data_IF_123801410615
#
_entry.id   IF_123801410615
#
_cell.length_a   1.000
_cell.length_b   1.000
_cell.length_c   1.000
_cell.angle_alpha   90.00
_cell.angle_beta   90.00
_cell.angle_gamma   90.00
#
_symmetry.space_group_name_H-M   'P 1'
#
loop_
_entity.id
_entity.type
_entity.pdbx_description
1 polymer ?
#
# COMPACT_ATOMS: atom_id res chain seq x y z
N UNK A 1 36.33 17.64 -14.93
CA UNK A 1 34.89 17.36 -15.16
C UNK A 1 34.87 15.92 -15.06
N UNK A 2 33.96 15.95 -13.72
CA UNK A 2 33.06 14.53 -14.17
C UNK A 2 32.30 14.86 -12.60
N UNK A 3 30.69 15.28 -13.29
CA UNK A 3 29.71 15.44 -12.12
C UNK A 3 28.55 14.45 -13.26
N UNK A 4 29.06 12.86 -12.68
CA UNK A 4 28.45 11.96 -13.23
C UNK A 4 27.32 11.79 -12.52
N UNK A 5 26.16 11.83 -12.30
CA UNK A 5 24.96 11.57 -11.00
C UNK A 5 24.86 10.10 -10.83
N UNK A 6 25.32 9.37 -10.32
CA UNK A 6 24.95 8.12 -10.24
C UNK A 6 23.56 7.61 -10.52
N UNK A 7 23.13 6.71 -11.42
CA UNK A 7 22.13 6.60 -11.89
C UNK A 7 21.28 5.90 -10.40
N UNK A 8 20.34 6.86 -10.00
CA UNK A 8 19.64 5.82 -8.91
C UNK A 8 19.60 4.81 -9.32
N UNK A 9 19.60 3.73 -8.34
CA UNK A 9 19.20 2.22 -8.82
C UNK A 9 17.19 2.59 -8.62
N UNK A 10 17.02 1.10 -9.25
CA UNK A 10 15.38 1.09 -9.84
C UNK A 10 14.19 1.18 -8.56
N UNK A 11 14.24 2.23 -8.19
CA UNK A 11 13.41 1.92 -6.69
C UNK A 11 11.96 1.75 -7.08
N UNK A 12 11.78 1.82 -8.15
CA UNK A 12 10.21 1.60 -9.10
C UNK A 12 9.33 0.15 -8.46
N UNK A 13 10.22 -1.15 -9.20
CA UNK A 13 9.95 -2.71 -9.25
C UNK A 13 9.22 -3.32 -7.98
N UNK A 14 11.01 -2.83 -7.17
CA UNK A 14 10.44 -3.70 -5.39
C UNK A 14 9.59 -3.36 -4.39
N UNK A 15 9.20 -1.46 -4.55
CA UNK A 15 8.18 -1.24 -4.23
C UNK A 15 6.60 -1.49 -4.93
N UNK A 16 6.68 -1.57 -5.88
CA UNK A 16 5.12 -1.88 -6.94
C UNK A 16 5.10 -3.55 -6.45
N UNK A 17 5.85 -4.55 -6.63
CA UNK A 17 5.79 -6.01 -5.89
C UNK A 17 5.20 -5.94 -4.87
N UNK A 18 5.69 -5.29 -3.46
CA UNK A 18 5.57 -5.83 -2.61
C UNK A 18 4.25 -5.22 -2.14
N UNK A 19 3.97 -4.19 -2.82
CA UNK A 19 2.56 -3.74 -2.79
C UNK A 19 1.24 -4.42 -3.12
N UNK A 20 1.33 -4.88 -5.27
CA UNK A 20 0.92 -5.65 -5.46
C UNK A 20 0.54 -7.07 -4.80
N UNK A 21 1.41 -8.12 -3.34
CA UNK A 21 1.59 -9.00 -3.14
C UNK A 21 0.28 -8.93 -2.00
N UNK A 22 0.94 -7.67 -1.34
CA UNK A 22 -0.14 -6.78 -0.11
C UNK A 22 -1.54 -6.99 -0.52
N UNK A 23 -1.59 -6.39 -1.65
CA UNK A 23 -3.20 -6.47 -2.65
C UNK A 23 -3.76 -7.80 -2.65
N UNK A 24 -3.12 -8.37 -3.72
CA UNK A 24 -3.32 -9.98 -3.89
C UNK A 24 -3.45 -11.09 -2.45
N UNK A 25 -2.85 -10.77 -1.34
CA UNK A 25 -3.06 -11.46 0.07
C UNK A 25 -4.36 -11.13 0.50
N UNK A 26 -4.24 -9.63 0.60
CA UNK A 26 -6.49 -9.48 1.08
C UNK A 26 -6.96 -9.58 -0.15
N UNK A 27 -7.08 -9.85 -1.02
CA UNK A 27 -7.89 -10.31 -1.86
C UNK A 27 -8.52 -12.15 -1.36
N UNK A 28 -7.61 -12.62 -1.71
CA UNK A 28 -7.39 -13.99 -1.82
C UNK A 28 -8.14 -13.95 -0.17
N UNK A 29 -7.43 -13.30 0.85
CA UNK A 29 -8.30 -13.65 2.01
C UNK A 29 -10.01 -13.23 2.45
N UNK A 30 -10.10 -12.00 1.83
CA UNK A 30 -11.65 -11.30 1.72
C UNK A 30 -12.59 -12.24 0.46
N UNK A 31 -12.19 -13.07 -0.61
CA UNK A 31 -12.48 -14.07 -1.01
C UNK A 31 -12.75 -15.43 -0.61
N UNK A 32 -12.23 -15.67 -0.01
CA UNK A 32 -12.34 -17.00 0.75
C UNK A 32 -13.10 -17.31 1.78
N UNK A 33 -12.82 -15.93 2.92
CA UNK A 33 -14.21 -16.02 3.72
C UNK A 33 -15.46 -15.78 2.95
N UNK A 34 -15.88 -14.59 1.95
CA UNK A 34 -17.22 -14.85 1.35
C UNK A 34 -17.15 -15.56 0.51
N UNK A 35 -16.49 -16.52 0.08
CA UNK A 35 -17.07 -17.90 -0.50
C UNK A 35 -17.35 -18.78 0.42
N UNK A 36 -16.68 -18.70 2.09
CA UNK A 36 -17.43 -19.94 2.95
C UNK A 36 -18.38 -19.18 3.27
N UNK A 37 -18.71 -18.03 3.42
CA UNK A 37 -20.21 -17.13 3.57
C UNK A 37 -21.37 -18.19 3.18
N UNK A 38 -20.76 -17.61 1.87
CA UNK A 38 -21.70 -17.60 0.46
C UNK A 38 -22.21 -19.42 0.10
N UNK A 39 -21.35 -20.23 0.48
CA UNK A 39 -21.24 -21.23 0.66
C UNK A 39 -22.58 -22.08 1.90
N UNK A 40 -22.20 -21.38 3.18
CA UNK A 40 -22.93 -21.91 4.10
C UNK A 40 -24.36 -21.81 3.93
N UNK A 41 -24.80 -20.22 3.36
CA UNK A 41 -25.77 -19.26 3.05
C UNK A 41 -26.33 -19.64 1.80
N UNK A 42 -26.18 -20.55 1.19
CA UNK A 42 -26.53 -20.23 -0.21
C UNK A 42 -26.76 -19.14 -1.07
N UNK A 43 -26.21 -18.22 -0.54
CA UNK A 43 -25.91 -17.00 -1.05
C UNK A 43 -24.96 -16.55 -2.63
N UNK A 44 -24.45 -17.68 -2.92
CA UNK A 44 -23.31 -17.32 -3.95
C UNK A 44 -23.36 -16.62 -5.47
N UNK A 45 -23.09 -15.45 -5.71
CA UNK A 45 -21.98 -14.75 -5.10
C UNK A 45 -22.01 -13.37 -4.28
N UNK A 46 -23.37 -13.41 -3.35
CA UNK A 46 -23.45 -11.79 -2.82
C UNK A 46 -22.22 -11.60 -1.83
N UNK A 47 -22.10 -12.36 -1.04
CA UNK A 47 -20.93 -12.23 0.11
C UNK A 47 -19.84 -11.67 -0.31
N UNK A 48 -18.98 -12.92 -1.21
CA UNK A 48 -17.83 -12.61 -2.03
C UNK A 48 -17.41 -11.03 -2.72
N UNK A 49 -18.51 -10.76 -3.16
CA UNK A 49 -18.39 -9.58 -4.00
C UNK A 49 -18.61 -8.48 -3.32
N UNK A 50 -19.38 -8.31 -2.32
CA UNK A 50 -19.00 -7.06 -1.39
C UNK A 50 -17.98 -7.71 -0.63
N UNK A 51 -17.58 -8.00 0.00
CA UNK A 51 -15.89 -8.32 0.84
C UNK A 51 -14.74 -8.30 -0.07
N UNK A 52 -15.00 -8.41 -1.54
CA UNK A 52 -13.77 -8.04 -2.48
C UNK A 52 -13.99 -6.84 -2.39
N UNK A 53 -14.77 -6.16 -2.84
CA UNK A 53 -15.21 -4.86 -2.98
C UNK A 53 -14.59 -3.60 -1.14
N UNK A 54 -15.24 -4.68 -0.53
CA UNK A 54 -14.53 -3.93 0.97
C UNK A 54 -12.90 -4.03 1.16
N UNK A 55 -12.75 -4.70 0.94
CA UNK A 55 -10.84 -5.30 0.65
C UNK A 55 -10.13 -3.89 -0.40
N UNK A 56 -10.41 -3.98 -1.52
CA UNK A 56 -10.26 -3.19 -2.90
C UNK A 56 -10.39 -1.60 -2.04
N UNK A 57 -11.67 -1.15 -1.09
CA UNK A 57 -11.83 0.15 -0.52
C UNK A 57 -10.88 0.63 0.54
N UNK A 58 -10.74 -0.84 1.09
CA UNK A 58 -10.18 -0.65 2.64
C UNK A 58 -8.41 -0.23 2.45
N UNK A 59 -8.02 -0.83 1.33
CA UNK A 59 -6.37 -0.97 0.63
C UNK A 59 -6.71 0.23 0.11
N UNK A 60 -7.48 1.56 -0.60
CA UNK A 60 -7.46 2.30 -0.76
C UNK A 60 -7.48 3.92 0.14
N UNK A 61 -7.69 3.20 1.10
CA UNK A 61 -8.12 4.17 2.59
C UNK A 61 -6.60 4.08 3.42
N UNK A 62 -5.95 2.93 3.40
CA UNK A 62 -4.81 1.93 3.85
C UNK A 62 -3.55 3.30 3.13
N UNK A 63 -3.73 3.12 1.90
CA UNK A 63 -2.43 4.20 0.92
C UNK A 63 -3.13 5.29 0.90
N UNK A 64 -4.16 5.94 1.13
CA UNK A 64 -4.45 7.19 1.82
C UNK A 64 -3.74 7.82 2.45
N UNK A 65 -3.83 7.43 4.15
CA UNK A 65 -3.47 7.56 5.39
C UNK A 65 -1.72 7.17 5.34
N UNK A 66 -1.17 5.84 4.81
CA UNK A 66 0.62 5.72 4.98
C UNK A 66 0.79 6.62 3.95
N UNK A 67 0.74 7.64 3.18
CA UNK A 67 0.94 8.31 2.05
C UNK A 67 1.46 9.80 2.94
N UNK A 68 0.17 10.00 3.36
CA UNK A 68 -0.08 11.36 4.61
C UNK A 68 1.17 11.06 5.60
N UNK A 69 0.77 10.39 6.55
CA UNK A 69 2.02 9.82 7.32
C UNK A 69 3.36 9.66 6.85
N UNK A 70 4.13 9.14 5.56
CA UNK A 70 5.20 9.30 5.13
C UNK A 70 5.66 10.62 4.58
N UNK A 71 4.70 11.34 4.46
CA UNK A 71 4.86 12.97 4.03
C UNK A 71 5.78 13.68 5.17
N UNK A 72 5.19 13.64 6.37
CA UNK A 72 5.20 14.01 7.67
C UNK A 72 6.53 13.82 8.14
N UNK A 73 7.42 12.79 8.12
CA UNK A 73 8.50 11.82 8.22
C UNK A 73 9.54 12.85 7.14
N UNK A 74 9.18 12.95 5.99
CA UNK A 74 10.14 13.63 4.78
C UNK A 74 10.10 14.77 5.65
N UNK A 75 8.87 16.06 5.66
CA UNK A 75 9.18 16.90 6.06
C UNK A 75 10.18 17.07 7.73
N UNK A 76 10.26 16.99 8.49
CA UNK A 76 10.86 16.44 9.97
C UNK A 76 12.24 16.44 9.52
N UNK A 77 12.62 15.21 8.43
CA UNK A 77 13.76 15.01 8.37
C UNK A 77 14.62 15.91 7.54
N UNK A 78 13.53 17.08 6.87
CA UNK A 78 14.31 18.36 6.11
C UNK A 78 14.25 19.00 6.71
N UNK A 79 13.67 19.52 7.78
CA UNK A 79 13.61 20.50 9.15
C UNK A 79 14.68 20.30 10.01
N UNK A 80 14.96 18.72 10.29
CA UNK A 80 16.17 19.04 11.52
C UNK A 80 17.63 18.73 10.52
N UNK A 81 17.36 18.19 9.54
CA UNK A 81 18.72 18.34 8.16
C UNK A 81 19.19 20.18 7.93
N UNK A 82 18.09 20.96 7.74
CA UNK A 82 18.26 22.33 7.60
C UNK A 82 18.67 22.90 8.88
N UNK A 83 18.26 22.19 10.32
CA UNK A 83 18.80 22.61 11.81
C UNK A 83 20.07 22.54 12.02
N UNK A 84 20.80 21.33 11.75
CA UNK A 84 21.86 20.94 11.91
C UNK A 84 23.08 21.68 10.81
N UNK A 85 22.72 22.37 9.62
CA UNK A 85 23.88 22.62 8.85
C UNK A 85 23.68 24.26 8.83
N UNK A 86 22.75 24.57 10.04
CA UNK A 86 22.93 26.05 10.05
C UNK A 86 23.77 26.23 11.95
N UNK A 87 24.43 25.20 12.70
CA UNK A 87 25.10 25.14 13.70
C UNK A 87 26.50 24.55 13.65
#
# INVERSE_FOLDING_TARGET
>A
MKLLPKPKAPVALEAGVSHGMELAGSVVVFFGIGFGIDAWLGTTPLFMIVLVLFAVVGQFIKMYYVYSSAMRHLEQKRVEESRGAQS
#
